data_IF_172522320636
#
_entry.id   IF_172522320636
#
_cell.length_a   1.000
_cell.length_b   1.000
_cell.length_c   1.000
_cell.angle_alpha   90.00
_cell.angle_beta   90.00
_cell.angle_gamma   90.00
#
_symmetry.space_group_name_H-M   'P 1'
#
loop_
_entity.id
_entity.type
_entity.pdbx_description
1 polymer ?
#
# COMPACT_ATOMS: atom_id res chain seq x y z
N UNK A 1 9.05 -0.88 12.23
CA UNK A 1 10.22 -0.60 13.33
C UNK A 1 10.02 0.84 13.29
N UNK A 2 9.01 1.79 12.08
CA UNK A 2 9.06 3.48 12.59
C UNK A 2 8.15 3.65 13.74
N UNK A 3 6.85 2.86 13.91
CA UNK A 3 6.17 2.73 15.13
C UNK A 3 7.16 2.63 16.52
N UNK A 4 7.63 2.00 16.46
CA UNK A 4 8.82 1.27 17.41
C UNK A 4 9.74 3.08 17.74
N UNK A 5 10.33 3.26 16.70
CA UNK A 5 10.74 4.70 16.57
C UNK A 5 9.65 6.18 16.93
N UNK A 6 8.77 5.81 16.51
CA UNK A 6 8.12 7.11 17.30
C UNK A 6 7.40 6.50 18.64
N UNK A 7 7.50 5.16 19.31
CA UNK A 7 7.30 4.86 20.76
C UNK A 7 8.14 5.29 21.42
N UNK A 8 9.62 5.50 21.21
CA UNK A 8 10.74 6.03 21.71
C UNK A 8 10.91 7.16 21.99
N UNK A 9 10.35 7.47 20.94
CA UNK A 9 10.83 9.56 21.30
C UNK A 9 9.57 9.85 21.82
N UNK A 10 8.43 9.29 21.96
CA UNK A 10 7.08 9.85 22.88
C UNK A 10 7.89 9.30 24.51
N UNK A 11 8.21 8.05 24.64
CA UNK A 11 8.72 7.89 25.99
C UNK A 11 10.12 8.63 26.58
N UNK A 12 10.77 8.91 25.55
CA UNK A 12 12.12 10.16 25.99
C UNK A 12 11.33 11.30 26.12
N UNK A 13 10.42 11.99 25.73
CA UNK A 13 9.48 13.04 25.72
C UNK A 13 9.35 13.10 26.83
N UNK A 14 7.96 12.03 27.57
CA UNK A 14 7.91 11.92 28.47
C UNK A 14 8.95 12.19 29.96
N UNK A 15 9.67 11.13 29.54
CA UNK A 15 10.97 11.38 30.19
C UNK A 15 11.55 12.67 30.94
N UNK A 16 11.99 13.00 29.87
CA UNK A 16 12.42 14.44 29.76
C UNK A 16 11.37 15.39 30.49
N UNK A 17 9.88 15.42 30.87
CA UNK A 17 9.23 16.48 31.21
C UNK A 17 9.31 16.15 32.44
N UNK A 18 9.22 14.68 32.87
CA UNK A 18 9.13 14.20 34.40
C UNK A 18 10.62 15.04 34.94
N UNK A 19 11.56 14.51 34.60
CA UNK A 19 12.66 14.91 35.04
C UNK A 19 12.87 16.17 35.10
N UNK A 20 12.46 17.78 34.38
CA UNK A 20 12.18 18.97 34.50
C UNK A 20 11.36 19.02 35.51
N UNK A 21 10.04 18.38 35.56
CA UNK A 21 9.32 18.89 37.13
C UNK A 21 10.08 18.50 38.21
N UNK A 22 10.91 17.18 38.16
CA UNK A 22 11.72 17.47 40.01
C UNK A 22 13.13 18.29 39.99
N UNK A 23 13.44 18.09 38.72
CA UNK A 23 14.59 19.81 38.74
C UNK A 23 14.10 21.25 39.15
N UNK A 24 12.66 21.23 38.67
CA UNK A 24 11.96 22.63 39.51
C UNK A 24 11.57 22.41 40.08
N UNK A 25 11.18 21.33 40.86
CA UNK A 25 10.42 21.30 42.02
C UNK A 25 11.64 21.44 43.37
N UNK A 26 12.60 20.11 42.94
CA UNK A 26 13.55 20.34 44.02
C UNK A 26 14.53 21.68 44.08
N UNK A 27 14.77 22.17 43.32
CA UNK A 27 15.62 23.20 42.42
C UNK A 27 15.37 24.86 42.67
N UNK A 28 13.86 24.69 42.49
CA UNK A 28 13.55 26.44 42.68
C UNK A 28 12.60 25.93 43.36
N UNK A 29 11.03 25.08 43.37
CA UNK A 29 10.41 25.64 44.32
C UNK A 29 10.66 25.33 45.99
N UNK A 30 11.34 24.63 46.16
CA UNK A 30 11.49 23.80 47.69
C UNK A 30 12.27 24.74 48.21
N UNK A 31 13.29 25.78 47.21
CA UNK A 31 14.05 26.82 47.78
C UNK A 31 13.45 28.03 48.06
N UNK A 32 12.25 28.82 47.43
CA UNK A 32 12.14 29.64 47.28
C UNK A 32 10.45 30.00 48.27
N UNK A 33 9.55 28.60 47.93
CA UNK A 33 8.38 28.28 48.69
C UNK A 33 8.19 27.41 49.34
N UNK A 34 9.22 27.10 50.49
CA UNK A 34 8.41 25.87 51.50
C UNK A 34 7.26 25.83 52.18
N UNK A 35 6.78 24.44 51.33
CA UNK A 35 5.63 24.43 51.59
C UNK A 35 4.33 24.33 50.36
N UNK A 36 4.51 24.55 49.41
CA UNK A 36 3.68 24.43 48.31
C UNK A 36 2.99 22.80 47.89
N UNK A 37 4.33 22.55 47.56
CA UNK A 37 3.87 20.95 47.46
C UNK A 37 4.37 19.29 48.14
N UNK A 38 4.04 19.20 48.56
CA UNK A 38 4.18 17.83 49.56
C UNK A 38 4.77 16.97 48.27
N UNK A 39 5.50 16.10 48.95
CA UNK A 39 6.52 15.11 48.28
C UNK A 39 5.52 14.17 47.15
N UNK A 40 4.71 13.83 48.33
CA UNK A 40 3.31 12.66 47.80
C UNK A 40 2.84 12.95 46.66
N UNK A 41 2.14 14.60 46.55
CA UNK A 41 1.65 15.38 45.35
C UNK A 41 2.75 15.84 44.34
N UNK A 42 3.82 15.35 44.10
CA UNK A 42 4.56 15.93 43.38
C UNK A 42 4.75 14.28 42.85
N UNK A 43 4.70 12.85 43.08
CA UNK A 43 4.49 11.77 42.70
C UNK A 43 3.89 11.49 41.75
N UNK A 44 2.25 11.84 43.02
CA UNK A 44 1.29 11.31 42.06
C UNK A 44 0.81 12.49 40.83
N UNK A 45 1.64 13.61 40.67
CA UNK A 45 1.82 14.18 39.45
C UNK A 45 1.99 13.51 38.53
N UNK A 46 3.73 13.46 38.65
CA UNK A 46 5.03 12.33 37.79
C UNK A 46 4.40 10.97 37.39
N UNK A 47 3.35 10.66 37.94
CA UNK A 47 2.86 9.37 37.69
C UNK A 47 1.73 9.51 36.33
N UNK A 48 0.11 11.11 36.85
CA UNK A 48 -0.21 10.67 35.99
C UNK A 48 0.47 11.62 34.69
N UNK A 49 1.33 11.82 34.68
CA UNK A 49 2.10 12.45 33.71
C UNK A 49 2.46 11.61 32.42
N UNK A 50 3.32 10.23 33.38
CA UNK A 50 3.88 9.26 32.28
C UNK A 50 2.06 8.14 31.68
N UNK A 51 1.41 8.41 32.53
CA UNK A 51 -0.14 7.70 32.08
C UNK A 51 -0.53 8.58 30.81
N UNK A 52 -0.27 9.47 31.04
CA UNK A 52 -0.90 10.58 30.13
C UNK A 52 -0.07 10.62 28.56
N UNK A 53 1.26 10.27 28.77
CA UNK A 53 2.08 9.64 27.52
C UNK A 53 1.85 8.25 26.78
N UNK A 54 1.26 7.52 27.50
CA UNK A 54 1.39 5.93 27.06
C UNK A 54 0.16 6.37 25.47
N UNK A 55 1.14 6.07 24.12
CA UNK A 55 0.00 5.94 23.05
C UNK A 55 -0.95 4.87 22.99
N UNK A 56 -1.80 4.64 24.65
CA UNK A 56 -2.69 3.08 24.26
C UNK A 56 -3.67 2.69 23.02
N UNK A 57 -3.85 4.26 22.14
CA UNK A 57 -5.14 3.87 20.91
C UNK A 57 -4.02 3.90 19.90
N UNK A 58 -2.98 4.13 19.60
CA UNK A 58 -2.33 4.31 18.69
C UNK A 58 -2.37 2.88 17.42
N UNK A 59 -1.66 1.68 18.77
CA UNK A 59 -1.81 -0.03 17.70
C UNK A 59 -3.26 -0.18 17.44
N UNK A 60 -4.45 0.08 18.08
CA UNK A 60 -6.06 -0.21 17.96
C UNK A 60 -6.33 1.01 16.86
N UNK A 61 -5.73 2.06 16.68
CA UNK A 61 -5.95 2.68 15.66
C UNK A 61 -5.17 2.98 14.00
N UNK A 62 -4.11 2.12 14.34
CA UNK A 62 -3.57 1.64 12.90
C UNK A 62 -4.06 0.54 12.06
N UNK A 63 -4.55 -0.81 13.13
CA UNK A 63 -5.00 -1.90 13.02
C UNK A 63 -6.59 -1.49 12.43
N UNK A 64 -7.02 -0.89 12.94
CA UNK A 64 -8.54 -0.56 12.18
C UNK A 64 -8.23 0.08 11.13
N UNK A 65 -7.53 0.90 10.55
CA UNK A 65 -7.64 1.66 9.17
C UNK A 65 -6.48 0.71 8.39
N UNK A 66 -6.01 -0.43 8.55
CA UNK A 66 -5.23 -0.85 7.88
C UNK A 66 -7.01 -2.08 7.70
N UNK A 67 -7.49 -2.38 8.23
CA UNK A 67 -8.74 -3.74 8.08
C UNK A 67 -9.39 -2.97 7.45
N UNK A 68 -9.70 -1.57 7.59
CA UNK A 68 -10.74 -1.15 6.35
C UNK A 68 -10.32 -1.07 4.83
N UNK A 69 -8.68 -0.72 4.70
CA UNK A 69 -8.15 -1.04 3.46
C UNK A 69 -8.23 -1.95 2.94
N UNK A 70 -7.85 -2.94 3.92
CA UNK A 70 -7.78 -4.60 3.50
C UNK A 70 -8.94 -4.95 3.15
N UNK A 71 -10.09 -4.71 3.79
CA UNK A 71 -11.38 -4.59 3.13
C UNK A 71 -12.20 -4.33 1.97
N UNK A 72 -11.94 -2.95 1.65
CA UNK A 72 -11.48 -1.92 0.23
C UNK A 72 -10.92 -2.95 -0.53
N UNK A 73 -9.47 -3.64 -0.51
CA UNK A 73 -9.14 -4.48 -1.54
C UNK A 73 -9.88 -5.50 -1.86
N UNK A 74 -10.56 -6.41 -0.84
CA UNK A 74 -11.49 -7.52 -0.82
C UNK A 74 -12.59 -6.99 -1.88
N UNK A 75 -13.01 -6.01 -1.89
CA UNK A 75 -14.02 -5.75 -3.03
C UNK A 75 -13.33 -5.91 -4.44
N UNK A 76 -12.16 -5.23 -4.74
CA UNK A 76 -11.66 -5.48 -5.80
C UNK A 76 -10.70 -6.60 -5.88
N UNK A 77 -11.62 -7.83 -5.58
CA UNK A 77 -11.20 -9.49 -5.94
C UNK A 77 -9.49 -9.68 -5.48
N UNK A 78 -9.27 -8.38 -4.46
CA UNK A 78 -7.52 -8.99 -3.73
C UNK A 78 -7.60 -9.79 -2.31
N UNK A 79 -7.32 -11.04 -2.30
CA UNK A 79 -7.38 -11.46 -1.08
C UNK A 79 -5.89 -11.21 -0.18
N UNK A 80 -6.18 -9.99 0.55
CA UNK A 80 -4.73 -10.15 1.84
C UNK A 80 -4.56 -11.00 2.64
N UNK A 81 -3.99 -11.57 2.60
CA UNK A 81 -2.95 -13.10 3.90
C UNK A 81 -2.58 -12.15 5.34
N UNK A 82 -2.42 -10.95 5.14
CA UNK A 82 -2.15 -10.38 6.53
C UNK A 82 -2.01 -8.84 6.34
N UNK A 83 -2.10 -7.78 7.40
CA UNK A 83 -2.69 -6.63 7.42
C UNK A 83 -1.11 -5.91 7.15
N UNK A 84 -0.01 -6.41 7.34
CA UNK A 84 1.31 -5.97 7.37
C UNK A 84 1.86 -5.76 6.04
N UNK A 85 0.79 -6.88 4.65
CA UNK A 85 1.48 -6.48 3.44
C UNK A 85 0.40 -5.08 2.97
N UNK A 86 -0.65 -4.93 3.90
CA UNK A 86 -1.31 -3.66 3.12
C UNK A 86 -0.38 -2.36 4.08
N UNK A 87 0.38 -2.83 4.64
CA UNK A 87 1.16 -1.30 5.42
C UNK A 87 2.14 -1.52 4.67
N UNK A 88 2.86 -2.76 4.07
CA UNK A 88 3.86 -2.58 3.09
C UNK A 88 3.60 -2.16 1.76
N UNK A 89 2.28 -2.43 1.40
CA UNK A 89 1.87 -1.73 -0.15
C UNK A 89 1.71 -0.38 -0.19
N UNK A 90 1.62 0.43 1.38
CA UNK A 90 1.56 1.43 1.11
C UNK A 90 3.06 2.75 0.55
N UNK A 91 3.80 1.70 1.16
CA UNK A 91 5.05 2.33 0.41
C UNK A 91 5.87 1.77 -0.51
N UNK A 92 5.24 1.07 -1.61
CA UNK A 92 5.84 0.46 -2.42
C UNK A 92 6.70 1.12 -3.75
N UNK A 93 7.83 0.72 -3.83
CA UNK A 93 8.44 1.68 -4.90
C UNK A 93 8.85 1.01 -6.38
N UNK A 94 9.08 -0.69 -6.28
CA UNK A 94 9.54 -1.36 -7.35
C UNK A 94 8.28 -2.76 -7.52
N UNK A 95 7.37 -3.15 -8.24
CA UNK A 95 7.01 -3.87 -8.57
C UNK A 95 7.67 -4.76 -9.50
N UNK A 96 8.11 -6.10 -8.73
CA UNK A 96 8.42 -6.76 -9.80
C UNK A 96 7.79 -8.11 -9.77
N UNK A 97 7.12 -7.95 -11.05
CA UNK A 97 6.46 -8.53 -11.74
C UNK A 97 6.73 -10.53 -12.42
N UNK A 98 6.57 -11.65 -12.58
CA UNK A 98 6.68 -12.53 -13.45
C UNK A 98 5.85 -12.11 -14.68
N UNK A 99 6.60 -13.14 -15.70
CA UNK A 99 6.25 -13.22 -16.96
C UNK A 99 5.08 -14.21 -17.13
N UNK A 100 5.26 -14.75 -17.16
CA UNK A 100 4.62 -16.50 -17.14
C UNK A 100 3.17 -16.04 -16.35
N UNK A 101 1.96 -16.76 -16.78
CA UNK A 101 1.04 -16.67 -15.71
C UNK A 101 0.87 -15.55 -15.07
N UNK A 102 1.70 -14.28 -15.35
CA UNK A 102 1.30 -13.07 -14.64
C UNK A 102 0.80 -12.07 -15.62
N UNK A 103 2.20 -11.98 -16.24
CA UNK A 103 1.96 -10.54 -17.40
C UNK A 103 1.34 -11.39 -18.82
N UNK A 104 1.57 -12.76 -19.32
CA UNK A 104 1.65 -13.79 -19.92
C UNK A 104 0.00 -14.13 -19.75
N UNK A 105 -1.14 -14.65 -20.25
CA UNK A 105 -1.97 -15.76 -19.94
C UNK A 105 -1.22 -17.00 -20.39
N UNK A 106 -0.09 -17.56 -20.31
CA UNK A 106 0.23 -18.97 -20.44
C UNK A 106 -0.61 -19.60 -21.44
N UNK A 107 -0.56 -18.86 -22.78
CA UNK A 107 -0.90 -19.77 -23.30
C UNK A 107 -0.55 -18.85 -24.85
N UNK A 108 -0.25 -19.90 -25.69
CA UNK A 108 1.12 -18.98 -27.02
C UNK A 108 -0.83 -19.03 -28.12
N UNK A 109 -0.10 -17.61 -28.63
CA UNK A 109 -1.27 -17.17 -29.43
C UNK A 109 -0.68 -16.71 -30.82
N UNK A 110 -1.14 -17.16 -31.92
CA UNK A 110 -0.61 -16.57 -33.09
C UNK A 110 -0.80 -15.01 -33.28
N UNK A 111 -0.35 -13.92 -33.39
CA UNK A 111 -0.29 -12.46 -33.37
C UNK A 111 -0.52 -11.89 -35.06
N UNK A 112 0.10 -12.77 -35.52
CA UNK A 112 0.18 -11.93 -36.69
C UNK A 112 0.77 -13.42 -38.33
N UNK A 113 0.26 -13.38 -38.86
CA UNK A 113 0.42 -14.06 -40.62
C UNK A 113 1.16 -13.28 -41.39
N UNK A 114 2.71 -13.33 -42.03
CA UNK A 114 3.07 -12.98 -43.12
C UNK A 114 2.66 -14.23 -43.96
N UNK A 115 1.94 -13.46 -45.29
CA UNK A 115 1.92 -14.33 -46.36
C UNK A 115 2.70 -13.73 -47.76
N UNK A 116 3.65 -14.47 -48.26
CA UNK A 116 4.47 -13.84 -49.03
C UNK A 116 4.96 -12.27 -49.13
N UNK A 117 5.59 -11.78 -49.95
CA UNK A 117 5.64 -9.88 -50.36
C UNK A 117 4.27 -9.16 -50.06
N UNK A 118 3.43 -9.51 -49.80
CA UNK A 118 1.98 -8.88 -49.83
C UNK A 118 1.68 -8.41 -48.73
N UNK A 119 2.44 -8.31 -47.42
CA UNK A 119 2.27 -7.30 -46.28
C UNK A 119 1.73 -8.63 -45.21
N UNK A 120 1.50 -7.51 -43.91
CA UNK A 120 1.68 -8.50 -42.66
C UNK A 120 -0.10 -8.59 -42.25
N UNK A 121 -0.45 -9.41 -42.30
CA UNK A 121 -1.91 -9.30 -41.64
C UNK A 121 -2.07 -9.67 -39.86
N UNK A 122 -2.88 -8.87 -39.42
CA UNK A 122 -3.00 -9.04 -37.90
C UNK A 122 -4.05 -9.79 -37.70
N UNK A 123 -3.74 -10.74 -36.71
CA UNK A 123 -4.90 -11.77 -36.65
C UNK A 123 -5.59 -11.54 -35.15
N UNK A 124 -6.81 -11.04 -35.42
CA UNK A 124 -7.82 -10.88 -34.70
C UNK A 124 -8.57 -12.16 -34.38
N UNK A 125 -7.93 -12.59 -33.03
CA UNK A 125 -8.59 -13.98 -32.09
C UNK A 125 -9.95 -13.20 -31.42
N UNK A 126 -10.98 -13.95 -32.73
CA UNK A 126 -12.57 -14.16 -31.82
C UNK A 126 -11.96 -14.97 -30.93
N UNK A 127 -12.96 -15.17 -29.50
CA UNK A 127 -13.10 -16.15 -28.89
C UNK A 127 -14.19 -16.82 -29.53
N UNK A 128 -14.28 -17.86 -30.46
CA UNK A 128 -15.42 -18.72 -31.34
C UNK A 128 -16.27 -19.96 -29.84
N UNK A 129 -16.96 -19.01 -29.42
CA UNK A 129 -18.02 -20.11 -28.96
C UNK A 129 -18.30 -21.66 -29.09
N UNK A 130 -18.48 -21.95 -28.65
CA UNK A 130 -17.74 -23.79 -29.24
C UNK A 130 -18.85 -24.11 -30.13
N UNK A 131 -20.52 -23.28 -30.24
CA UNK A 131 -21.76 -23.22 -30.82
C UNK A 131 -22.13 -22.49 -32.17
N UNK A 132 -20.58 -21.16 -32.82
CA UNK A 132 -20.63 -20.68 -33.92
C UNK A 132 -20.35 -21.86 -34.91
N UNK A 133 -21.59 -21.66 -35.74
CA UNK A 133 -21.17 -22.48 -36.79
C UNK A 133 -20.15 -21.59 -38.08
N UNK A 134 -19.20 -21.22 -37.82
CA UNK A 134 -17.96 -20.25 -39.52
C UNK A 134 -19.04 -21.32 -40.16
N UNK A 135 -20.27 -21.12 -40.89
CA UNK A 135 -20.66 -21.59 -42.10
C UNK A 135 -20.27 -20.30 -43.56
N UNK A 136 -19.53 -19.89 -43.69
CA UNK A 136 -18.80 -18.62 -45.02
C UNK A 136 -17.44 -18.34 -44.70
N UNK A 137 -17.50 -19.06 -46.01
CA UNK A 137 -15.46 -18.53 -46.55
C UNK A 137 -15.56 -17.09 -47.19
N UNK A 138 -16.03 -16.42 -46.24
CA UNK A 138 -15.42 -14.75 -46.80
C UNK A 138 -15.33 -13.82 -45.33
N UNK A 139 -14.60 -14.09 -44.90
CA UNK A 139 -13.99 -13.01 -43.90
C UNK A 139 -12.66 -12.73 -44.16
N UNK A 140 -13.16 -12.24 -45.55
CA UNK A 140 -11.77 -11.09 -46.15
C UNK A 140 -12.81 -10.03 -46.58
N UNK A 141 -13.79 -9.44 -46.24
CA UNK A 141 -14.15 -7.55 -46.38
C UNK A 141 -14.79 -7.34 -45.63
N UNK A 142 -14.66 -7.06 -44.49
CA UNK A 142 -15.33 -5.79 -44.16
C UNK A 142 -14.35 -4.73 -43.00
N UNK A 143 -14.90 -3.85 -43.44
CA UNK A 143 -14.35 -2.17 -42.80
C UNK A 143 -14.16 -2.14 -41.54
N UNK A 144 -12.47 -1.86 -40.87
CA UNK A 144 -12.21 -1.70 -39.71
C UNK A 144 -13.28 -1.07 -38.96
N UNK A 145 -13.39 -1.62 -37.62
CA UNK A 145 -13.45 -0.67 -36.28
C UNK A 145 -12.91 0.29 -36.23
N UNK A 146 -13.12 1.92 -35.92
CA UNK A 146 -11.80 2.44 -35.66
C UNK A 146 -11.78 2.23 -33.99
N UNK A 147 -11.04 1.42 -33.51
CA UNK A 147 -10.44 1.45 -32.43
C UNK A 147 -9.38 2.31 -31.80
N UNK A 148 -10.34 3.47 -31.35
CA UNK A 148 -9.49 4.56 -31.22
C UNK A 148 -9.37 4.24 -29.11
N UNK A 149 -8.47 3.49 -28.89
CA UNK A 149 -8.15 3.10 -27.50
C UNK A 149 -6.83 2.79 -27.13
N UNK A 150 -5.15 2.75 -27.95
CA UNK A 150 -4.33 2.70 -27.30
C UNK A 150 -3.21 3.28 -28.43
N UNK A 151 -3.36 4.57 -28.03
CA UNK A 151 -2.03 5.34 -28.84
C UNK A 151 -0.68 5.08 -27.64
N UNK A 152 0.40 4.64 -27.97
CA UNK A 152 1.14 4.20 -27.17
C UNK A 152 2.19 2.64 -26.59
N UNK A 153 1.79 2.14 -27.76
CA UNK A 153 3.04 1.21 -27.66
C UNK A 153 4.48 1.13 -28.65
N UNK A 154 4.99 2.06 -28.56
CA UNK A 154 6.65 2.16 -29.22
C UNK A 154 7.15 0.91 -29.78
N UNK A 155 7.36 0.78 -31.04
CA UNK A 155 7.89 -0.33 -31.99
C UNK A 155 9.49 -0.58 -30.93
N UNK A 156 9.81 -1.21 -29.87
CA UNK A 156 11.72 -1.72 -29.98
C UNK A 156 11.65 -2.85 -31.40
N UNK A 157 12.07 -1.74 -31.81
CA UNK A 157 12.98 -2.61 -32.92
C UNK A 157 14.70 -2.53 -32.45
N UNK A 158 14.54 -3.94 -31.85
CA UNK A 158 16.11 -4.86 -31.55
C UNK A 158 16.83 -4.49 -32.68
N UNK A 159 17.73 -4.20 -33.04
CA UNK A 159 19.35 -4.43 -34.04
C UNK A 159 19.61 -5.75 -33.34
#
# INVERSE_FOLDING_TARGET
REINRFVVFVVCAALTSVILIWITWGAWLNNSQKGYISLNGNITNSIGMVVAFIPEGLPAAVTLVLTIVAKRMYKQKVLVKSLATVETFNFVSIIATDKTDTLTMNQMTITAILWGNQGEYMVSIYNIDDNTVVNDRRIIDREQPSFNGLRGIPHSTSK
#
